data_IF_406990275761
#
_entry.id   IF_406990275761
#
_cell.length_a   1.000
_cell.length_b   1.000
_cell.length_c   1.000
_cell.angle_alpha   90.00
_cell.angle_beta   90.00
_cell.angle_gamma   90.00
#
_symmetry.space_group_name_H-M   'P 1'
#
loop_
_entity.id
_entity.type
_entity.pdbx_description
1 polymer ?
#
# COMPACT_ATOMS: atom_id res chain seq x y z
N UNK A 1 48.88 -13.14 -46.43
CA UNK A 1 47.50 -13.36 -46.36
C UNK A 1 46.94 -13.95 -45.21
N UNK A 2 47.71 -14.66 -43.81
CA UNK A 2 47.44 -14.66 -42.83
C UNK A 2 46.68 -13.63 -41.76
N UNK A 3 47.38 -12.81 -42.14
CA UNK A 3 47.01 -10.91 -40.93
C UNK A 3 45.70 -10.73 -41.11
N UNK A 4 45.37 -10.84 -42.52
CA UNK A 4 44.24 -10.39 -43.26
C UNK A 4 42.91 -10.92 -42.24
N UNK A 5 42.87 -12.19 -42.25
CA UNK A 5 41.91 -12.89 -42.03
C UNK A 5 41.90 -12.98 -40.44
N UNK A 6 43.17 -13.00 -39.32
CA UNK A 6 43.02 -12.32 -38.26
C UNK A 6 42.26 -11.05 -37.84
N UNK A 7 42.36 -10.18 -38.67
CA UNK A 7 41.60 -8.76 -38.56
C UNK A 7 40.17 -8.83 -38.68
N UNK A 8 39.56 -9.92 -39.79
CA UNK A 8 38.33 -10.12 -40.57
C UNK A 8 37.68 -10.57 -38.98
N UNK A 9 38.30 -11.56 -38.22
CA UNK A 9 37.69 -12.71 -37.50
C UNK A 9 37.93 -11.54 -35.90
N UNK A 10 38.51 -10.30 -35.61
CA UNK A 10 38.70 -9.82 -34.30
C UNK A 10 37.58 -8.65 -34.49
N UNK A 11 37.25 -8.02 -36.11
CA UNK A 11 36.23 -7.16 -36.05
C UNK A 11 34.78 -8.25 -36.20
N UNK A 12 34.85 -9.17 -36.54
CA UNK A 12 33.29 -10.01 -36.15
C UNK A 12 32.93 -10.17 -34.90
N UNK A 13 33.88 -10.44 -33.90
CA UNK A 13 33.70 -10.81 -32.51
C UNK A 13 33.54 -9.16 -32.22
N UNK A 14 34.11 -7.80 -32.14
CA UNK A 14 33.61 -6.79 -31.66
C UNK A 14 32.66 -6.43 -31.91
N UNK A 15 31.81 -6.68 -32.72
CA UNK A 15 30.47 -6.34 -34.10
C UNK A 15 29.63 -7.46 -32.74
N UNK A 16 29.80 -8.64 -32.32
CA UNK A 16 28.97 -9.44 -31.39
C UNK A 16 28.88 -9.13 -30.26
N UNK A 17 29.98 -8.23 -29.60
CA UNK A 17 30.30 -7.65 -28.02
C UNK A 17 29.08 -6.66 -27.99
N UNK A 18 29.04 -5.90 -28.90
CA UNK A 18 28.30 -4.08 -29.02
C UNK A 18 27.01 -4.48 -29.22
N UNK A 19 26.44 -5.99 -29.71
CA UNK A 19 25.18 -5.92 -29.82
C UNK A 19 24.36 -6.79 -28.66
N UNK A 20 24.98 -6.82 -27.50
CA UNK A 20 24.60 -7.14 -26.28
C UNK A 20 24.35 -6.18 -24.93
N UNK A 21 24.75 -5.48 -24.94
CA UNK A 21 24.21 -4.61 -23.80
C UNK A 21 22.87 -3.60 -23.74
N UNK A 22 21.93 -4.73 -23.79
CA UNK A 22 20.73 -3.84 -23.56
C UNK A 22 20.60 -2.79 -22.31
N UNK A 23 20.66 -1.61 -22.35
CA UNK A 23 20.56 -1.26 -21.23
C UNK A 23 18.87 -1.38 -20.94
N UNK A 24 18.85 -1.85 -19.37
CA UNK A 24 17.69 -2.19 -18.54
C UNK A 24 17.77 -0.62 -18.05
N UNK A 25 16.57 -0.22 -18.25
CA UNK A 25 15.99 1.05 -17.82
C UNK A 25 15.23 0.55 -16.15
N UNK A 26 15.57 0.95 -15.24
CA UNK A 26 14.63 0.67 -13.76
C UNK A 26 13.59 2.09 -13.61
N UNK A 27 12.31 1.32 -13.37
CA UNK A 27 11.56 2.41 -12.89
C UNK A 27 11.70 2.18 -11.62
N UNK A 28 11.33 3.32 -10.64
CA UNK A 28 10.92 3.03 -9.31
C UNK A 28 8.96 3.71 -9.02
N UNK A 29 8.26 2.04 -8.68
CA UNK A 29 7.17 2.58 -8.62
C UNK A 29 6.69 3.28 -7.31
N UNK A 30 5.42 3.91 -7.50
CA UNK A 30 4.83 4.63 -5.84
C UNK A 30 5.51 4.00 -4.91
N UNK A 31 4.76 2.51 -4.85
CA UNK A 31 4.94 1.57 -3.87
C UNK A 31 6.54 1.33 -3.10
N UNK A 32 7.75 1.56 -4.08
CA UNK A 32 8.98 1.50 -3.86
C UNK A 32 9.58 0.39 -4.59
N UNK A 33 8.72 -0.51 -5.34
CA UNK A 33 9.10 -2.09 -6.04
C UNK A 33 9.25 -0.99 -6.94
N UNK A 34 10.63 -1.71 -8.19
CA UNK A 34 12.01 -1.41 -9.42
C UNK A 34 11.11 -2.54 -10.11
N UNK A 35 10.86 -2.02 -11.15
CA UNK A 35 10.38 -2.59 -12.21
C UNK A 35 11.20 -1.85 -13.68
N UNK A 36 10.99 -3.21 -14.43
CA UNK A 36 11.69 -2.96 -16.10
C UNK A 36 11.00 -2.09 -17.04
N UNK A 37 9.67 -2.16 -16.71
CA UNK A 37 8.32 -1.28 -17.67
C UNK A 37 7.71 -0.66 -16.76
N UNK A 38 7.85 0.64 -16.70
CA UNK A 38 6.64 1.57 -16.81
C UNK A 38 5.51 1.26 -16.49
N UNK A 39 4.91 0.16 -17.02
CA UNK A 39 3.37 -0.15 -17.14
C UNK A 39 3.34 -1.13 -16.04
N UNK A 40 4.00 -1.97 -15.59
CA UNK A 40 4.31 -2.80 -14.86
C UNK A 40 4.07 -2.41 -13.41
N UNK A 41 3.99 -0.91 -12.90
CA UNK A 41 4.21 -0.58 -11.78
C UNK A 41 2.38 -0.41 -11.45
N UNK A 42 2.34 -1.25 -10.30
CA UNK A 42 0.82 -0.92 -9.33
C UNK A 42 0.27 0.08 -9.55
N UNK A 43 -0.93 0.10 -10.39
CA UNK A 43 -1.97 1.25 -10.40
C UNK A 43 -2.83 1.11 -9.12
N UNK A 44 -2.52 0.20 -8.52
CA UNK A 44 -3.20 0.41 -6.73
C UNK A 44 -2.87 1.49 -5.99
N UNK A 45 -3.82 1.82 -5.41
CA UNK A 45 -3.26 2.90 -4.60
C UNK A 45 -2.15 2.81 -3.86
N UNK A 46 -1.31 3.23 -3.60
CA UNK A 46 -0.18 3.17 -2.47
C UNK A 46 -0.38 4.10 -1.35
N UNK A 47 -0.48 3.30 -0.21
CA UNK A 47 -0.60 4.07 0.86
C UNK A 47 0.29 5.08 1.07
N UNK A 48 0.21 6.39 1.75
CA UNK A 48 1.48 7.57 2.01
C UNK A 48 1.16 7.50 3.48
N UNK A 49 0.23 6.86 4.43
CA UNK A 49 0.03 6.60 5.43
C UNK A 49 0.38 5.34 6.49
N UNK A 50 0.96 5.96 7.09
CA UNK A 50 2.06 4.49 7.80
C UNK A 50 0.83 3.82 8.78
N UNK A 51 0.88 2.60 9.13
CA UNK A 51 -0.15 1.80 9.96
C UNK A 51 -0.34 2.54 11.33
N UNK A 52 0.38 3.05 11.64
CA UNK A 52 0.63 3.40 13.11
C UNK A 52 -0.22 5.12 12.88
N UNK A 53 0.12 5.47 12.00
CA UNK A 53 -0.73 6.99 12.34
C UNK A 53 -2.47 6.65 11.52
N UNK A 54 -2.89 5.83 10.45
CA UNK A 54 -3.78 4.85 10.51
C UNK A 54 -4.45 4.35 11.92
N UNK A 55 -4.04 3.55 12.90
CA UNK A 55 -4.42 3.38 14.10
C UNK A 55 -4.80 4.45 14.89
N UNK A 56 -4.40 5.58 14.83
CA UNK A 56 -4.22 6.52 15.97
C UNK A 56 -5.77 7.25 15.33
N UNK A 57 -5.72 8.10 13.49
CA UNK A 57 -6.69 8.10 13.23
C UNK A 57 -8.12 7.40 13.19
N UNK A 58 -8.12 6.31 13.48
CA UNK A 58 -9.28 5.17 13.53
C UNK A 58 -9.59 5.33 14.90
N UNK A 59 -8.54 5.54 16.17
CA UNK A 59 -8.93 5.40 17.66
C UNK A 59 -9.51 6.70 17.93
N UNK A 60 -8.71 8.09 17.78
CA UNK A 60 -9.27 9.45 17.56
C UNK A 60 -10.73 9.40 16.91
N UNK A 61 -11.09 8.83 15.77
CA UNK A 61 -12.67 8.54 14.78
C UNK A 61 -13.71 7.80 16.06
N UNK A 62 -13.29 6.63 16.53
CA UNK A 62 -14.04 5.86 17.22
C UNK A 62 -14.20 6.35 18.40
N UNK A 63 -13.52 6.89 19.11
CA UNK A 63 -13.13 7.24 20.43
C UNK A 63 -14.27 8.79 20.50
N UNK A 64 -14.12 9.64 19.81
CA UNK A 64 -14.93 10.67 19.59
C UNK A 64 -16.54 10.39 19.81
N UNK A 65 -16.76 9.63 19.00
CA UNK A 65 -18.53 9.02 18.78
C UNK A 65 -18.96 8.16 20.16
N UNK A 66 -18.12 7.04 20.72
CA UNK A 66 -18.15 6.42 21.66
C UNK A 66 -18.44 6.84 23.25
N UNK A 67 -17.16 8.28 23.25
CA UNK A 67 -16.55 8.46 25.08
C UNK A 67 -17.82 9.25 25.01
N UNK A 68 -18.26 10.27 23.95
CA UNK A 68 -19.68 11.03 24.10
C UNK A 68 -20.83 10.28 24.73
N UNK A 69 -20.94 8.56 24.69
CA UNK A 69 -22.35 7.98 24.95
C UNK A 69 -21.89 6.84 26.14
N UNK A 70 -20.68 7.55 26.84
CA UNK A 70 -20.13 6.50 27.76
C UNK A 70 -19.82 4.72 28.19
N UNK A 71 -19.67 5.01 26.50
CA UNK A 71 -18.99 3.66 25.62
C UNK A 71 -17.51 3.77 26.21
N UNK A 72 -17.08 2.58 25.18
CA UNK A 72 -15.77 1.92 24.94
C UNK A 72 -15.16 1.38 23.62
N UNK A 73 -14.03 1.87 23.60
CA UNK A 73 -14.15 0.72 21.91
C UNK A 73 -12.48 0.42 21.85
N UNK A 74 -12.19 -0.63 21.42
CA UNK A 74 -10.59 -1.52 22.16
C UNK A 74 -10.51 -1.67 20.21
N UNK A 75 -9.27 -1.19 19.83
CA UNK A 75 -9.11 -1.53 18.60
C UNK A 75 -8.31 -2.90 18.64
N UNK A 76 -8.77 -4.03 17.97
CA UNK A 76 -8.89 -5.51 17.60
C UNK A 76 -7.62 -5.73 16.78
N UNK A 77 -7.74 -4.94 15.44
CA UNK A 77 -6.82 -5.33 14.81
C UNK A 77 -6.55 -4.39 13.62
N UNK A 78 -5.40 -3.77 12.97
CA UNK A 78 -5.50 -3.04 11.80
C UNK A 78 -4.89 -3.79 10.32
N UNK A 79 -5.15 -3.74 9.33
CA UNK A 79 -4.67 -4.51 8.26
C UNK A 79 -4.94 -3.18 7.18
N UNK A 80 -3.83 -3.58 6.05
CA UNK A 80 -3.73 -2.64 4.89
C UNK A 80 -4.42 -3.24 3.66
N UNK A 81 -5.83 -3.03 3.44
CA UNK A 81 -6.17 -4.10 1.98
C UNK A 81 -5.32 -3.56 0.66
N UNK A 82 -4.60 -4.62 -0.16
CA UNK A 82 -3.54 -4.25 -1.11
C UNK A 82 -4.12 -4.15 -1.84
N UNK A 83 -4.91 -4.11 -2.55
CA UNK A 83 -5.90 -3.74 -3.36
C UNK A 83 -6.79 -2.42 -3.74
N UNK A 84 -6.82 -1.75 -2.56
CA UNK A 84 -7.32 -0.33 -2.24
C UNK A 84 -6.59 0.75 -1.86
N UNK A 85 -5.67 0.15 -1.16
CA UNK A 85 -4.58 0.89 -0.53
C UNK A 85 -5.04 1.56 0.47
N UNK A 86 -6.13 0.73 1.36
CA UNK A 86 -6.68 1.85 2.31
C UNK A 86 -6.55 0.54 3.30
N UNK A 87 -6.65 1.36 4.80
CA UNK A 87 -6.00 0.14 5.96
C UNK A 87 -8.04 0.15 6.50
N UNK A 88 -8.17 -0.71 7.01
CA UNK A 88 -9.17 -1.51 7.86
C UNK A 88 -8.95 -1.42 8.98
N UNK A 89 -9.46 -1.11 10.41
CA UNK A 89 -9.40 -0.65 11.38
C UNK A 89 -11.05 -1.59 11.87
N UNK A 90 -10.55 -2.89 12.62
CA UNK A 90 -11.60 -3.41 13.61
C UNK A 90 -11.53 -3.12 15.19
N UNK A 91 -12.73 -2.66 15.64
CA UNK A 91 -12.85 -2.58 17.27
C UNK A 91 -14.00 -3.74 17.60
N UNK A 92 -13.80 -3.84 18.98
CA UNK A 92 -14.88 -4.11 19.91
C UNK A 92 -15.50 -3.16 20.53
N UNK A 93 -16.72 -2.66 20.36
CA UNK A 93 -17.80 -1.51 21.10
C UNK A 93 -18.37 -1.97 22.39
N UNK A 94 -18.31 -0.78 23.13
CA UNK A 94 -19.39 -1.38 24.29
C UNK A 94 -20.31 -0.40 24.94
N UNK A 95 -21.30 -0.04 24.36
CA UNK A 95 -22.15 0.84 24.76
C UNK A 95 -22.62 0.72 26.18
N UNK A 96 -22.95 2.10 26.88
CA UNK A 96 -23.04 2.09 28.54
C UNK A 96 -24.41 0.94 28.52
N UNK A 97 -24.47 -0.45 29.19
CA UNK A 97 -25.71 -0.72 29.78
C UNK A 97 -26.05 -1.80 27.90
N UNK A 98 -25.05 -1.70 27.12
CA UNK A 98 -25.59 -2.58 25.89
C UNK A 98 -24.14 -3.91 26.19
N UNK A 99 -24.82 -4.52 25.14
CA UNK A 99 -23.44 -5.94 24.55
C UNK A 99 -22.50 -5.34 24.00
N UNK A 100 -21.75 -5.75 23.83
CA UNK A 100 -20.14 -5.47 23.17
C UNK A 100 -20.78 -6.06 21.46
N UNK A 101 -20.24 -5.43 20.25
CA UNK A 101 -20.45 -5.53 19.04
C UNK A 101 -18.92 -5.25 18.30
N UNK A 102 -18.94 -5.86 16.94
CA UNK A 102 -17.80 -5.23 16.64
C UNK A 102 -17.78 -4.20 15.79
N UNK A 103 -17.23 -3.18 15.01
CA UNK A 103 -17.07 -2.07 14.30
C UNK A 103 -15.93 -2.24 13.81
N UNK A 104 -16.33 -2.02 12.17
CA UNK A 104 -15.02 -1.74 11.23
C UNK A 104 -15.04 -0.42 10.35
N UNK A 105 -13.98 0.14 10.49
CA UNK A 105 -13.81 1.61 10.00
C UNK A 105 -12.37 1.66 8.96
N UNK A 106 -12.87 2.22 7.88
CA UNK A 106 -11.86 2.40 6.59
C UNK A 106 -11.28 3.86 6.75
N UNK A 107 -9.85 3.28 6.52
CA UNK A 107 -8.63 4.90 6.55
C UNK A 107 -8.53 4.88 4.91
N UNK A 108 -8.61 5.83 4.44
CA UNK A 108 -7.62 6.18 3.09
C UNK A 108 -6.48 6.31 3.18
N UNK A 109 -5.96 5.70 2.54
CA UNK A 109 -4.43 5.17 2.92
C UNK A 109 -3.67 6.38 2.18
N UNK A 110 -4.07 7.27 1.30
CA UNK A 110 -3.96 8.75 0.68
C UNK A 110 -3.53 9.17 1.95
N UNK A 111 -4.44 10.15 2.82
CA UNK A 111 -5.15 11.01 3.05
C UNK A 111 -5.31 11.08 4.58
N UNK A 112 -5.39 9.94 5.09
CA UNK A 112 -5.37 9.76 6.25
C UNK A 112 -7.61 9.69 6.55
N UNK A 113 -8.14 10.31 5.87
CA UNK A 113 -9.80 10.22 5.90
C UNK A 113 -10.60 8.90 6.04
N UNK A 114 -11.10 8.97 7.64
CA UNK A 114 -11.72 7.61 8.43
C UNK A 114 -13.13 7.59 8.02
N UNK A 115 -13.54 6.66 7.51
CA UNK A 115 -14.95 6.70 7.41
C UNK A 115 -15.58 5.21 7.91
N UNK A 116 -17.02 5.41 8.23
CA UNK A 116 -17.55 3.79 8.84
C UNK A 116 -17.77 2.67 7.88
N UNK A 117 -17.50 1.33 7.92
CA UNK A 117 -17.87 0.57 6.68
C UNK A 117 -19.25 0.14 7.50
N UNK A 118 -19.07 -0.69 9.08
CA UNK A 118 -19.75 -1.69 9.47
C UNK A 118 -19.95 -1.38 10.54
N UNK A 119 -21.29 -1.69 10.92
CA UNK A 119 -21.73 -1.65 12.16
C UNK A 119 -21.56 -0.12 13.13
N UNK A 120 -21.38 0.55 12.69
CA UNK A 120 -20.77 2.28 13.93
C UNK A 120 -22.09 2.61 13.69
N UNK A 121 -22.58 1.89 15.10
CA UNK A 121 -23.72 2.10 15.74
C UNK A 121 -24.60 3.95 15.99
N UNK A 122 -23.29 4.92 15.06
CA UNK A 122 -23.36 5.90 14.77
C UNK A 122 -23.85 7.05 13.33
N UNK A 123 -24.18 5.95 12.17
CA UNK A 123 -24.45 6.11 10.94
C UNK A 123 -25.86 5.78 10.58
N UNK A 124 -26.71 6.51 11.17
CA UNK A 124 -28.64 6.31 11.03
C UNK A 124 -28.71 7.56 9.46
#
# INVERSE_FOLDING_TARGET
MKKLILLVIISLLLLNIVACTKVVKVYVCANGNEVNDKNACPTNKVAGVKKKDAEIYARNYVNAFFLGRGGRAQLVTTYLDPNKGDFMANFIVADKGGEPYETIVMIDGKTGQVSCTENCGYVT
#
